data_IF_459293568662
#
_entry.id   IF_459293568662
#
_cell.length_a   1.000
_cell.length_b   1.000
_cell.length_c   1.000
_cell.angle_alpha   90.00
_cell.angle_beta   90.00
_cell.angle_gamma   90.00
#
_symmetry.space_group_name_H-M   'P 1'
#
loop_
_entity.id
_entity.type
_entity.pdbx_description
1 polymer ?
#
# COMPACT_ATOMS: atom_id res chain seq x y z
N UNK A 1 -12.96 -36.32 -43.15
CA UNK A 1 -11.83 -35.57 -43.89
C UNK A 1 -11.13 -35.75 -42.61
N UNK A 2 -9.40 -35.95 -42.61
CA UNK A 2 -9.11 -36.93 -41.30
C UNK A 2 -8.32 -35.11 -40.89
N UNK A 3 -8.33 -35.59 -39.35
CA UNK A 3 -7.11 -35.08 -38.44
C UNK A 3 -5.91 -34.09 -39.16
N UNK A 4 -5.89 -32.79 -37.92
CA UNK A 4 -4.84 -32.26 -38.04
C UNK A 4 -4.80 -32.25 -36.26
N UNK A 5 -4.17 -33.02 -35.42
CA UNK A 5 -2.60 -32.58 -35.20
C UNK A 5 -2.36 -31.49 -33.99
N UNK A 6 -2.15 -32.44 -32.85
CA UNK A 6 -1.97 -31.70 -31.70
C UNK A 6 -0.91 -30.80 -31.54
N UNK A 7 -0.56 -29.99 -31.13
CA UNK A 7 0.84 -29.03 -31.08
C UNK A 7 1.17 -29.12 -29.85
N UNK A 8 2.10 -30.36 -29.53
CA UNK A 8 2.78 -30.20 -28.07
C UNK A 8 4.08 -29.22 -27.88
N UNK A 9 3.68 -28.34 -26.79
CA UNK A 9 4.59 -26.91 -26.42
C UNK A 9 6.11 -28.05 -25.37
N UNK A 10 6.87 -28.09 -26.13
CA UNK A 10 8.05 -28.99 -25.25
C UNK A 10 8.66 -27.83 -24.24
N UNK A 11 8.37 -28.50 -23.13
CA UNK A 11 8.80 -27.44 -21.81
C UNK A 11 9.98 -27.68 -22.03
N UNK A 12 11.31 -26.83 -22.30
CA UNK A 12 12.60 -26.76 -22.01
C UNK A 12 12.69 -27.23 -20.40
N UNK A 13 13.66 -27.67 -19.93
CA UNK A 13 14.45 -27.83 -18.70
C UNK A 13 15.09 -26.25 -18.26
N UNK A 14 14.75 -25.63 -17.06
CA UNK A 14 15.53 -24.73 -16.92
C UNK A 14 16.94 -25.12 -16.23
N UNK A 15 17.72 -24.75 -17.02
CA UNK A 15 18.99 -24.97 -15.92
C UNK A 15 19.11 -23.65 -14.95
N UNK A 16 19.36 -24.63 -13.13
CA UNK A 16 19.50 -24.05 -12.66
C UNK A 16 21.11 -23.62 -12.68
N UNK A 17 21.16 -22.39 -12.47
CA UNK A 17 22.58 -21.34 -12.58
C UNK A 17 23.43 -22.26 -11.25
N UNK A 18 24.71 -22.13 -11.27
CA UNK A 18 25.90 -22.70 -10.21
C UNK A 18 25.90 -21.79 -9.12
N UNK A 19 25.23 -22.22 -7.75
CA UNK A 19 25.40 -21.53 -6.36
C UNK A 19 27.00 -21.10 -5.94
N UNK A 20 27.83 -19.48 -6.95
CA UNK A 20 28.61 -19.60 -6.92
C UNK A 20 28.70 -19.03 -5.27
N UNK A 21 29.87 -19.71 -4.86
CA UNK A 21 30.53 -20.32 -3.57
C UNK A 21 30.92 -18.57 -2.99
N UNK A 22 31.14 -18.69 -1.61
CA UNK A 22 32.14 -18.19 -0.92
C UNK A 22 33.28 -16.91 -0.97
N UNK A 23 33.20 -15.61 -0.76
CA UNK A 23 34.20 -15.01 -0.96
C UNK A 23 34.00 -14.16 0.36
N UNK A 24 35.18 -14.47 1.74
CA UNK A 24 35.40 -13.96 2.80
C UNK A 24 35.60 -12.79 2.30
N UNK A 25 35.46 -11.91 2.74
CA UNK A 25 35.69 -10.56 2.51
C UNK A 25 36.07 -10.23 3.98
N UNK A 26 37.33 -10.05 3.97
CA UNK A 26 38.51 -9.48 5.70
C UNK A 26 37.90 -8.41 6.26
N UNK A 27 37.07 -8.20 7.32
CA UNK A 27 37.40 -6.86 7.90
C UNK A 27 38.04 -6.05 8.34
N UNK A 28 38.76 -5.00 7.76
CA UNK A 28 39.44 -3.89 7.67
C UNK A 28 39.36 -3.35 9.50
N UNK A 29 39.66 -3.64 10.45
CA UNK A 29 40.18 -3.17 11.34
C UNK A 29 40.80 -1.28 11.18
N UNK A 30 40.25 -0.57 10.79
CA UNK A 30 40.89 0.95 11.30
C UNK A 30 40.24 1.60 12.55
N UNK A 31 41.31 1.52 13.38
CA UNK A 31 42.12 1.73 14.70
C UNK A 31 42.78 3.13 13.70
N UNK A 32 42.43 4.38 14.17
CA UNK A 32 42.77 5.67 13.98
C UNK A 32 42.20 6.51 14.61
N UNK A 33 42.30 7.63 16.30
CA UNK A 33 41.33 8.14 16.41
C UNK A 33 41.76 9.65 15.84
N UNK A 34 40.60 10.47 15.94
CA UNK A 34 40.48 11.85 15.35
C UNK A 34 39.27 12.84 16.10
N UNK A 35 39.41 12.94 17.32
CA UNK A 35 38.85 13.69 17.99
C UNK A 35 39.03 15.09 17.23
N UNK A 36 37.96 15.55 16.98
CA UNK A 36 37.66 17.02 16.41
C UNK A 36 36.17 17.81 16.61
N UNK A 37 36.47 18.52 17.66
CA UNK A 37 35.15 19.42 17.63
C UNK A 37 34.41 20.28 16.80
N UNK A 38 33.86 19.97 16.26
CA UNK A 38 32.90 20.58 15.35
C UNK A 38 32.00 21.29 16.10
N UNK A 39 32.29 22.79 16.22
CA UNK A 39 31.66 23.83 16.41
C UNK A 39 29.92 23.75 16.10
N UNK A 40 28.76 24.38 17.02
CA UNK A 40 27.85 24.26 16.58
C UNK A 40 27.70 25.44 16.26
N UNK A 41 27.66 25.57 14.94
CA UNK A 41 26.82 26.65 14.20
C UNK A 41 25.22 26.48 13.75
N UNK A 42 24.64 27.05 15.01
CA UNK A 42 23.42 27.03 15.32
C UNK A 42 22.56 27.70 14.21
N UNK A 43 22.06 27.32 12.50
CA UNK A 43 21.10 27.73 11.69
C UNK A 43 19.91 27.74 12.44
N UNK A 44 19.23 28.35 13.35
CA UNK A 44 18.06 28.51 13.63
C UNK A 44 17.35 29.09 12.73
N UNK A 45 16.58 28.05 11.73
CA UNK A 45 15.23 28.54 10.59
C UNK A 45 14.40 28.23 11.05
N UNK A 46 13.89 29.56 11.53
CA UNK A 46 12.77 30.30 12.10
C UNK A 46 11.59 29.80 10.99
N UNK A 47 11.23 28.83 10.73
CA UNK A 47 9.99 28.83 9.75
C UNK A 47 8.73 28.85 10.61
N UNK A 48 8.36 29.97 10.75
CA UNK A 48 7.28 30.57 10.79
C UNK A 48 6.22 30.00 9.71
N UNK A 49 5.21 28.95 10.48
CA UNK A 49 4.05 28.29 10.22
C UNK A 49 3.19 28.56 10.93
N UNK A 50 2.04 29.51 10.74
CA UNK A 50 0.94 30.28 10.86
C UNK A 50 0.15 28.93 9.90
N UNK A 51 0.15 27.61 10.50
CA UNK A 51 -0.72 26.68 10.48
C UNK A 51 -1.75 27.18 11.30
N UNK A 52 -2.80 28.13 10.46
CA UNK A 52 -4.45 28.08 11.40
C UNK A 52 -4.52 27.08 10.73
N UNK A 53 -5.16 26.10 11.89
CA UNK A 53 -5.60 25.16 12.39
C UNK A 53 -6.83 25.12 12.09
N UNK A 54 -7.51 24.01 10.67
CA UNK A 54 -8.97 24.27 10.28
C UNK A 54 -9.63 22.98 11.90
N UNK A 55 -10.32 24.06 12.72
CA UNK A 55 -10.31 23.86 13.66
C UNK A 55 -12.25 23.50 13.61
N UNK A 56 -12.52 22.49 12.74
CA UNK A 56 -14.04 21.69 12.43
C UNK A 56 -14.02 20.10 13.23
N UNK A 57 -13.54 20.41 14.50
CA UNK A 57 -13.79 19.21 15.57
C UNK A 57 -15.38 19.20 16.06
N UNK A 58 -16.18 19.62 14.76
CA UNK A 58 -17.90 18.86 15.18
C UNK A 58 -17.89 17.00 15.31
N UNK A 59 -16.98 17.32 16.82
CA UNK A 59 -17.29 15.56 17.77
C UNK A 59 -18.99 15.77 17.65
N UNK A 60 -19.82 15.09 16.65
CA UNK A 60 -20.77 14.79 17.16
C UNK A 60 -20.83 13.40 17.81
N UNK A 61 -21.12 13.89 19.04
CA UNK A 61 -21.23 12.27 19.84
C UNK A 61 -22.36 11.39 19.43
N UNK A 62 -22.85 11.40 18.50
CA UNK A 62 -24.16 10.62 17.58
C UNK A 62 -23.33 9.38 17.60
N UNK A 63 -23.38 8.25 18.04
CA UNK A 63 -23.54 6.65 17.92
C UNK A 63 -23.90 6.58 16.31
N UNK A 64 -23.26 6.81 15.66
CA UNK A 64 -22.80 6.44 14.11
C UNK A 64 -23.08 5.02 13.71
N UNK A 65 -24.75 5.56 13.29
CA UNK A 65 -25.64 3.97 12.71
C UNK A 65 -25.86 4.70 11.21
N UNK A 66 -24.96 6.25 10.85
CA UNK A 66 -25.57 6.67 9.63
C UNK A 66 -24.61 6.39 8.67
N UNK A 67 -25.20 6.72 7.46
CA UNK A 67 -24.50 6.10 5.90
C UNK A 67 -22.82 6.69 5.95
N UNK A 68 -21.74 5.84 5.45
CA UNK A 68 -20.81 5.69 5.54
C UNK A 68 -20.62 7.10 4.18
N UNK A 69 -19.39 8.44 4.46
CA UNK A 69 -19.26 9.33 3.30
C UNK A 69 -17.94 9.00 2.93
N UNK A 70 -17.54 10.06 1.69
CA UNK A 70 -16.38 9.48 0.93
C UNK A 70 -15.24 9.56 2.17
N UNK A 71 -15.42 10.76 2.67
CA UNK A 71 -13.95 11.31 3.60
C UNK A 71 -13.75 9.87 4.71
N UNK A 72 -14.40 9.52 4.99
CA UNK A 72 -14.83 7.86 6.23
C UNK A 72 -14.14 7.05 5.38
N UNK A 73 -14.61 6.51 4.26
CA UNK A 73 -13.71 5.52 3.27
C UNK A 73 -11.73 6.24 3.21
N UNK A 74 -11.88 6.89 2.42
CA UNK A 74 -10.92 7.79 2.36
C UNK A 74 -9.80 7.62 3.37
N UNK A 75 -10.27 8.08 4.54
CA UNK A 75 -9.33 7.99 6.23
C UNK A 75 -8.92 7.08 6.42
N UNK A 76 -10.47 5.60 6.28
CA UNK A 76 -9.92 4.38 7.06
C UNK A 76 -9.03 4.03 5.67
N UNK A 77 -9.28 3.74 4.42
CA UNK A 77 -8.58 3.15 3.15
C UNK A 77 -7.06 3.75 3.54
N UNK A 78 -6.64 5.00 3.79
CA UNK A 78 -5.21 5.73 4.54
C UNK A 78 -4.53 5.15 5.52
N UNK A 79 -5.58 4.82 6.62
CA UNK A 79 -5.36 3.88 7.73
C UNK A 79 -4.90 2.27 7.19
N UNK A 80 -5.27 1.96 6.76
CA UNK A 80 -5.56 0.49 5.93
C UNK A 80 -3.46 0.46 5.38
N UNK A 81 -3.90 1.44 4.79
CA UNK A 81 -1.95 1.71 4.10
C UNK A 81 -0.70 2.30 5.35
N UNK A 82 -1.00 2.44 6.40
CA UNK A 82 -0.28 2.91 7.04
C UNK A 82 0.06 1.95 8.01
N UNK A 83 -0.87 1.11 8.35
CA UNK A 83 -1.01 -0.03 9.59
C UNK A 83 -1.09 -1.25 9.09
N UNK A 84 -1.68 -1.95 7.84
CA UNK A 84 -2.49 -2.91 7.56
C UNK A 84 -3.35 -3.17 8.13
N UNK A 85 -4.66 -3.60 7.64
CA UNK A 85 -6.19 -4.60 7.54
C UNK A 85 -6.57 -5.60 8.55
N UNK A 86 -5.11 -5.67 9.32
CA UNK A 86 -5.48 -6.12 11.03
C UNK A 86 -6.68 -5.52 11.87
N UNK A 87 -7.85 -6.18 12.67
CA UNK A 87 -8.63 -5.63 12.99
C UNK A 87 -8.08 -4.91 14.78
N UNK A 88 -6.81 -5.19 15.10
CA UNK A 88 -6.18 -4.54 15.99
C UNK A 88 -5.80 -2.91 15.73
N UNK A 89 -5.82 -2.91 14.34
CA UNK A 89 -5.47 -1.09 14.60
C UNK A 89 -6.28 -0.65 14.20
N UNK A 90 -7.72 -0.43 13.97
CA UNK A 90 -8.69 0.05 13.64
C UNK A 90 -9.50 1.05 14.65
N UNK A 91 -8.92 1.05 15.82
CA UNK A 91 -9.14 1.40 16.97
C UNK A 91 -8.64 3.42 16.48
N UNK A 92 -9.75 4.27 16.50
CA UNK A 92 -9.61 5.08 16.20
C UNK A 92 -9.38 6.01 14.62
N UNK A 93 -9.49 4.97 13.51
CA UNK A 93 -9.17 5.11 12.54
C UNK A 93 -9.75 5.66 12.39
N UNK A 94 -11.17 5.81 12.09
CA UNK A 94 -12.31 6.89 11.53
C UNK A 94 -12.87 7.75 12.83
N UNK A 95 -12.82 9.37 12.96
CA UNK A 95 -13.31 9.99 13.86
C UNK A 95 -15.34 9.70 13.97
N UNK A 96 -15.52 9.07 15.02
CA UNK A 96 -17.17 9.09 15.26
C UNK A 96 -17.78 7.57 14.96
N UNK A 97 -16.70 6.83 14.59
CA UNK A 97 -17.10 5.45 14.27
C UNK A 97 -16.16 4.33 15.27
N UNK A 98 -17.18 3.17 15.82
CA UNK A 98 -16.22 2.23 16.42
C UNK A 98 -15.04 1.62 15.58
N UNK A 99 -14.01 1.47 16.25
CA UNK A 99 -13.29 0.33 15.98
C UNK A 99 -14.59 -1.19 14.75
N UNK A 100 -15.00 -1.44 15.71
CA UNK A 100 -16.09 -2.84 14.96
C UNK A 100 -16.75 -2.20 13.58
N UNK A 101 -17.38 -1.12 13.48
CA UNK A 101 -18.20 -0.20 12.35
C UNK A 101 -17.09 -0.19 11.60
N UNK A 102 -15.40 0.17 11.73
CA UNK A 102 -14.48 0.75 10.81
C UNK A 102 -13.72 -0.57 10.17
N UNK A 103 -14.03 -1.88 11.34
CA UNK A 103 -13.34 -2.90 10.78
C UNK A 103 -14.11 -3.98 9.45
N UNK A 104 -15.66 -4.01 9.92
CA UNK A 104 -16.37 -4.40 8.83
C UNK A 104 -17.04 -3.41 7.93
N UNK A 105 -16.91 -2.08 7.98
CA UNK A 105 -16.46 -1.73 6.35
C UNK A 105 -15.74 -2.08 5.73
N UNK A 106 -14.44 -1.76 6.46
CA UNK A 106 -13.21 -2.28 5.77
C UNK A 106 -13.19 -3.57 4.70
N UNK A 107 -13.71 -4.76 5.62
CA UNK A 107 -13.74 -5.99 5.16
C UNK A 107 -15.20 -6.25 3.76
N UNK A 108 -16.22 -5.72 5.02
CA UNK A 108 -17.44 -6.11 3.89
C UNK A 108 -17.49 -5.30 2.55
N UNK A 109 -17.28 -3.97 2.93
CA UNK A 109 -17.70 -2.63 1.46
C UNK A 109 -16.01 -2.16 1.07
N UNK A 110 -15.28 -1.85 1.58
CA UNK A 110 -14.03 -1.25 0.59
C UNK A 110 -13.11 -2.38 -0.11
N UNK A 111 -12.87 -3.77 0.96
CA UNK A 111 -12.00 -4.82 0.34
C UNK A 111 -12.59 -5.56 -1.00
N UNK A 112 -14.15 -5.75 -0.69
CA UNK A 112 -14.28 -6.08 -1.75
C UNK A 112 -14.61 -5.28 -3.37
N UNK A 113 -14.94 -4.68 -2.76
CA UNK A 113 -15.21 -2.93 -4.03
C UNK A 113 -13.78 -3.01 -4.64
N UNK A 114 -13.02 -2.73 -3.99
CA UNK A 114 -11.28 -1.93 -4.77
C UNK A 114 -10.93 -3.47 -5.55
N UNK A 115 -10.97 -5.03 -4.96
CA UNK A 115 -10.39 -6.03 -5.68
C UNK A 115 -11.38 -6.55 -6.83
N UNK A 116 -12.72 -5.57 -6.93
CA UNK A 116 -13.22 -5.90 -8.60
C UNK A 116 -13.00 -4.78 -9.01
N UNK A 117 -12.76 -3.37 -8.21
CA UNK A 117 -12.59 -1.71 -9.05
C UNK A 117 -11.09 -2.35 -10.01
N UNK A 118 -9.93 -2.87 -9.17
CA UNK A 118 -8.58 -3.02 -9.89
C UNK A 118 -8.73 -3.89 -11.08
N UNK A 119 -9.53 -4.91 -10.70
CA UNK A 119 -9.94 -5.33 -12.23
C UNK A 119 -10.32 -5.26 -13.52
N UNK A 120 -10.84 -4.27 -13.39
CA UNK A 120 -11.16 -2.92 -14.29
C UNK A 120 -10.09 -2.51 -14.65
N UNK A 121 -9.26 -1.42 -13.80
CA UNK A 121 -8.06 -0.81 -13.86
C UNK A 121 -7.09 -1.68 -15.01
N UNK A 122 -7.04 -3.06 -14.83
CA UNK A 122 -6.11 -3.89 -15.45
C UNK A 122 -6.43 -3.89 -17.01
N UNK A 123 -6.98 -3.84 -17.39
CA UNK A 123 -7.49 -3.77 -18.73
C UNK A 123 -7.11 -3.04 -19.84
N UNK A 124 -6.67 -2.01 -18.82
CA UNK A 124 -6.22 -0.70 -19.80
C UNK A 124 -4.94 -0.40 -19.19
N UNK A 125 -4.23 -0.98 -18.21
CA UNK A 125 -2.89 -1.21 -17.60
C UNK A 125 -1.68 -2.32 -18.60
N UNK A 126 -0.49 -2.08 -17.98
CA UNK A 126 0.23 -3.27 -18.30
C UNK A 126 0.53 -4.30 -17.37
N UNK A 127 0.06 -3.74 -16.29
CA UNK A 127 -0.38 -4.95 -14.89
C UNK A 127 -1.53 -5.93 -14.98
N UNK A 128 -1.58 -7.00 -15.18
CA UNK A 128 -2.45 -7.83 -15.06
C UNK A 128 -3.05 -7.75 -13.51
N UNK A 129 -4.88 -8.01 -13.92
CA UNK A 129 -5.60 -8.32 -12.77
C UNK A 129 -4.82 -8.89 -11.19
N UNK A 130 -4.02 -10.28 -11.77
CA UNK A 130 -3.41 -11.13 -10.42
C UNK A 130 -2.52 -10.22 -10.12
N UNK A 131 -1.66 -9.63 -10.76
CA UNK A 131 -0.36 -8.81 -9.70
C UNK A 131 -1.05 -7.35 -8.85
N UNK A 132 -2.17 -6.34 -9.68
CA UNK A 132 -2.82 -5.86 -8.80
C UNK A 132 -3.15 -6.23 -7.44
N UNK A 133 -4.65 -7.43 -7.52
CA UNK A 133 -4.85 -7.96 -6.52
C UNK A 133 -3.63 -8.27 -5.57
N UNK A 134 -2.71 -9.02 -5.99
CA UNK A 134 -1.48 -9.59 -4.88
C UNK A 134 -1.13 -7.84 -4.26
N UNK A 135 -0.77 -7.25 -5.32
CA UNK A 135 -0.04 -5.67 -4.91
C UNK A 135 -1.20 -5.34 -3.66
N UNK A 136 -2.59 -5.09 -3.84
CA UNK A 136 -3.60 -4.95 -2.70
C UNK A 136 -3.46 -5.90 -1.56
N UNK A 137 -3.61 -7.18 -1.72
CA UNK A 137 -3.74 -7.92 -0.70
C UNK A 137 -2.47 -7.93 0.49
N UNK A 138 -1.61 -7.36 -0.57
CA UNK A 138 -0.09 -7.35 0.41
C UNK A 138 -0.31 -6.01 1.39
N UNK A 139 -0.91 -4.88 0.37
CA UNK A 139 -1.03 -3.27 1.22
C UNK A 139 -2.12 -3.85 2.42
N UNK A 140 -3.13 -4.51 1.91
CA UNK A 140 -4.13 -4.98 3.44
C UNK A 140 -3.14 -5.67 4.40
N UNK A 141 -2.17 -6.16 4.18
CA UNK A 141 -1.76 -7.36 5.00
C UNK A 141 -0.78 -6.52 5.96
N UNK A 142 0.31 -5.90 5.30
CA UNK A 142 1.90 -5.15 5.57
C UNK A 142 1.45 -4.04 6.01
N UNK A 143 0.81 -3.25 5.10
CA UNK A 143 0.74 -1.92 5.06
C UNK A 143 1.10 -1.41 3.71
N UNK A 144 1.45 0.10 3.29
CA UNK A 144 1.61 0.52 2.06
C UNK A 144 2.98 0.82 1.88
N UNK A 145 4.36 0.67 3.42
CA UNK A 145 5.41 0.66 3.17
C UNK A 145 6.55 -0.07 2.67
N UNK A 146 7.40 0.62 1.47
CA UNK A 146 7.91 1.01 0.76
C UNK A 146 9.09 -0.96 0.48
N UNK A 147 9.25 -0.60 1.61
CA UNK A 147 10.56 -2.11 2.17
C UNK A 147 9.82 -3.14 2.16
N UNK A 148 7.84 -3.55 2.37
CA UNK A 148 7.77 -4.76 2.37
C UNK A 148 7.06 -5.00 0.91
N UNK A 149 7.02 -4.38 0.22
CA UNK A 149 6.79 -4.36 -1.43
C UNK A 149 7.52 -5.58 -2.43
N UNK A 150 9.04 -5.71 -1.88
CA UNK A 150 9.81 -6.45 -2.52
C UNK A 150 9.21 -8.41 -2.70
N UNK A 151 8.78 -8.49 -1.86
CA UNK A 151 7.34 -9.76 -1.78
C UNK A 151 6.06 -10.13 -2.39
N UNK A 152 5.78 -8.59 -2.74
CA UNK A 152 4.22 -8.31 -3.23
C UNK A 152 3.87 -9.07 -4.08
N UNK A 153 4.73 -9.17 -5.31
CA UNK A 153 4.42 -9.81 -6.64
C UNK A 153 5.72 -9.97 -7.19
N UNK A 154 5.29 -11.61 -7.14
CA UNK A 154 6.75 -12.44 -7.89
C UNK A 154 7.22 -12.05 -9.35
N UNK A 155 8.15 -11.91 -9.78
CA UNK A 155 8.84 -11.61 -10.97
C UNK A 155 9.00 -9.85 -10.86
N UNK A 156 8.26 -8.78 -10.27
CA UNK A 156 8.49 -7.27 -9.85
C UNK A 156 9.90 -6.60 -9.50
N UNK A 157 10.44 -6.29 -9.22
CA UNK A 157 10.89 -5.47 -8.71
C UNK A 157 10.45 -4.67 -7.10
N UNK A 158 11.05 -4.56 -5.74
CA UNK A 158 10.45 -3.86 -5.26
C UNK A 158 9.61 -2.54 -5.27
N UNK A 159 10.61 -1.35 -6.52
CA UNK A 159 10.32 -0.39 -6.49
C UNK A 159 9.36 -0.12 -7.98
N UNK A 160 9.10 -1.43 -9.02
CA UNK A 160 8.24 -1.30 -9.82
C UNK A 160 6.72 -1.57 -8.87
N UNK A 161 6.51 -2.42 -7.92
CA UNK A 161 5.52 -2.39 -7.06
C UNK A 161 5.24 -1.38 -6.71
N UNK A 162 6.34 -0.89 -5.80
CA UNK A 162 6.32 0.24 -4.93
C UNK A 162 5.36 1.45 -5.98
N UNK A 163 6.02 1.69 -7.05
CA UNK A 163 5.39 2.65 -8.25
C UNK A 163 4.12 2.79 -8.88
N UNK A 164 3.71 1.20 -9.11
CA UNK A 164 2.96 0.54 -9.47
C UNK A 164 1.57 0.96 -8.38
N UNK A 165 1.70 1.17 -7.37
CA UNK A 165 0.40 1.19 -5.94
C UNK A 165 0.59 2.87 -6.09
N UNK A 166 1.43 3.63 -5.76
CA UNK A 166 1.57 4.74 -5.36
C UNK A 166 1.32 5.91 -6.99
N UNK A 167 2.01 5.84 -7.90
CA UNK A 167 1.48 6.23 -8.82
C UNK A 167 -0.22 5.82 -9.83
N UNK A 168 -0.30 4.81 -9.84
CA UNK A 168 -1.54 3.93 -10.45
C UNK A 168 -2.85 4.31 -9.70
N UNK A 169 -2.67 3.33 -8.80
CA UNK A 169 -3.37 2.26 -8.14
C UNK A 169 -3.93 3.20 -6.92
N UNK A 170 -2.89 4.30 -6.13
CA UNK A 170 -3.47 4.59 -5.13
C UNK A 170 -4.69 6.01 -5.41
N UNK A 171 -4.19 6.55 -6.53
CA UNK A 171 -5.41 7.97 -7.09
C UNK A 171 -6.70 7.01 -7.60
N UNK A 172 -6.22 6.35 -8.32
CA UNK A 172 -7.43 5.48 -8.61
C UNK A 172 -8.45 4.52 -7.53
N UNK A 173 -7.81 4.50 -6.41
CA UNK A 173 -8.93 3.99 -5.21
C UNK A 173 -9.18 4.90 -4.59
N UNK A 174 -8.91 6.40 -4.45
CA UNK A 174 -9.06 7.02 -4.21
C UNK A 174 -10.51 7.95 -5.04
N UNK A 175 -10.17 7.96 -6.48
CA UNK A 175 -11.81 8.25 -7.46
C UNK A 175 -12.51 6.66 -7.13
N UNK A 176 -12.42 6.27 -6.90
CA UNK A 176 -13.58 4.74 -6.84
C UNK A 176 -14.15 4.58 -5.52
N UNK A 177 -13.73 5.45 -4.43
CA UNK A 177 -14.38 5.24 -2.82
C UNK A 177 -14.84 7.16 -3.07
N UNK A 178 -14.55 8.01 -3.82
CA UNK A 178 -15.68 8.82 -3.55
C UNK A 178 -16.97 8.52 -4.77
N UNK A 179 -16.73 7.99 -5.79
CA UNK A 179 -18.03 7.38 -6.26
C UNK A 179 -18.52 6.58 -5.76
N UNK A 180 -18.16 5.77 -4.59
CA UNK A 180 -18.99 4.94 -4.17
C UNK A 180 -19.38 5.31 -3.04
N UNK A 181 -19.15 6.26 -2.39
CA UNK A 181 -19.52 7.14 -1.55
C UNK A 181 -20.89 8.39 -1.99
N UNK A 182 -20.57 8.42 -3.39
CA UNK A 182 -21.49 9.38 -4.18
C UNK A 182 -23.01 8.08 -4.43
N UNK A 183 -22.89 6.73 -4.76
CA UNK A 183 -23.96 6.26 -5.06
C UNK A 183 -24.80 6.09 -4.01
N UNK A 184 -24.18 6.18 -2.37
CA UNK A 184 -25.36 5.80 -1.27
C UNK A 184 -25.94 7.10 -1.25
N UNK A 185 -25.80 8.15 -1.38
CA UNK A 185 -26.43 9.18 -1.21
C UNK A 185 -28.37 9.05 -1.45
#
# INVERSE_FOLDING_TARGET
>A
MPRAKNTSTETKPYSRPPLNGSSSSECPSHDAGGDKPMELTERRRVRNTNITAPNNTTQSNGSGTGKWNAEEYVTLFMHVCTWGGSSKHFEGAVPGRTKAQAYDCFRQVIKPYLLKSVAEKAATSKWSAEEYRALLNHVFQCGASSSTFGTAVPGRTKNQSYDAFRQVLKPFIFTKLEEKASANK
#
